data_IF_821692743141
#
_entry.id   IF_821692743141
#
_cell.length_a   1.000
_cell.length_b   1.000
_cell.length_c   1.000
_cell.angle_alpha   90.00
_cell.angle_beta   90.00
_cell.angle_gamma   90.00
#
_symmetry.space_group_name_H-M   'P 1'
#
loop_
_entity.id
_entity.type
_entity.pdbx_description
1 polymer ?
#
# COMPACT_ATOMS: atom_id res chain seq x y z
N UNK A 1 13.55 18.85 -31.21
CA UNK A 1 13.96 17.55 -29.54
C UNK A 1 13.14 17.36 -29.20
N UNK A 2 12.77 15.92 -29.46
CA UNK A 2 11.58 14.36 -29.26
C UNK A 2 12.69 13.88 -28.45
N UNK A 3 12.01 13.33 -27.25
CA UNK A 3 12.87 12.28 -26.45
C UNK A 3 12.13 11.04 -26.44
N UNK A 4 12.58 10.25 -27.69
CA UNK A 4 11.48 8.37 -27.02
C UNK A 4 12.38 8.09 -26.17
N UNK A 5 11.56 7.72 -25.09
CA UNK A 5 11.95 6.68 -24.54
C UNK A 5 11.16 5.20 -24.64
N UNK A 6 12.60 4.55 -24.68
CA UNK A 6 12.58 3.16 -25.31
C UNK A 6 11.44 2.28 -24.85
N UNK A 7 10.72 1.27 -24.77
CA UNK A 7 9.71 0.31 -23.80
C UNK A 7 10.61 -0.79 -24.35
N UNK A 8 11.05 -1.05 -22.90
CA UNK A 8 11.58 -2.29 -22.48
C UNK A 8 11.20 -3.65 -23.19
N UNK A 9 11.63 -4.56 -23.72
CA UNK A 9 10.99 -5.46 -24.64
C UNK A 9 10.31 -6.93 -23.93
N UNK A 10 9.38 -7.38 -24.58
CA UNK A 10 8.97 -8.28 -23.61
C UNK A 10 9.09 -9.87 -24.46
N UNK A 11 9.92 -10.47 -23.53
CA UNK A 11 10.25 -11.41 -24.28
C UNK A 11 9.50 -13.01 -23.92
N UNK A 12 9.04 -13.26 -25.15
CA UNK A 12 7.95 -14.55 -25.18
C UNK A 12 9.31 -15.70 -25.63
N UNK A 13 8.81 -16.63 -24.21
CA UNK A 13 9.52 -17.84 -24.84
C UNK A 13 8.46 -19.23 -24.61
N UNK A 14 7.93 -19.95 -25.19
CA UNK A 14 7.70 -21.09 -25.90
C UNK A 14 7.57 -22.01 -24.73
N UNK A 15 6.52 -22.50 -25.05
CA UNK A 15 5.48 -23.64 -24.19
C UNK A 15 6.73 -25.05 -24.52
N UNK A 16 7.19 -25.75 -23.48
CA UNK A 16 7.17 -27.24 -22.95
C UNK A 16 6.53 -27.72 -21.36
N UNK A 17 5.39 -28.49 -21.75
CA UNK A 17 4.17 -28.93 -21.09
C UNK A 17 4.57 -29.05 -19.10
N UNK A 18 4.00 -28.48 -18.35
CA UNK A 18 3.36 -29.22 -17.56
C UNK A 18 2.49 -28.97 -16.27
N UNK A 19 1.14 -28.40 -16.34
CA UNK A 19 -0.03 -27.92 -15.26
C UNK A 19 1.10 -26.55 -14.70
N UNK A 20 1.56 -25.50 -15.09
CA UNK A 20 1.11 -24.30 -14.17
C UNK A 20 -0.11 -23.43 -14.43
N UNK A 21 -0.16 -23.80 -12.95
CA UNK A 21 -1.53 -22.48 -12.47
C UNK A 21 -0.95 -21.42 -13.02
N UNK A 22 -1.43 -20.59 -14.13
CA UNK A 22 -0.65 -19.22 -14.07
C UNK A 22 -1.80 -18.61 -13.25
N UNK A 23 -0.71 -18.35 -12.17
CA UNK A 23 -1.32 -17.06 -11.43
C UNK A 23 -1.27 -15.83 -12.02
N UNK A 24 -2.07 -15.46 -12.74
CA UNK A 24 -2.10 -13.72 -13.27
C UNK A 24 -2.10 -13.06 -12.29
N UNK A 25 -1.01 -12.73 -11.43
CA UNK A 25 -0.37 -11.21 -10.78
C UNK A 25 -0.81 -10.25 -11.18
N UNK A 26 -1.89 -9.71 -10.99
CA UNK A 26 -2.77 -8.59 -11.57
C UNK A 26 -1.53 -7.68 -11.00
N UNK A 27 -0.60 -7.40 -11.69
CA UNK A 27 0.63 -5.82 -11.58
C UNK A 27 -0.13 -4.93 -10.90
N UNK A 28 -0.04 -4.99 -9.56
CA UNK A 28 -0.70 -3.50 -8.71
C UNK A 28 0.76 -2.45 -9.32
N UNK A 29 0.35 -1.92 -10.54
CA UNK A 29 0.93 -0.72 -11.82
C UNK A 29 1.31 0.54 -10.90
N UNK A 30 0.79 0.99 -9.44
CA UNK A 30 0.90 1.97 -8.81
C UNK A 30 1.03 1.65 -7.63
N UNK A 31 2.39 2.47 -6.71
CA UNK A 31 2.72 2.40 -5.55
C UNK A 31 2.90 4.19 -5.17
N UNK A 32 2.81 4.19 -4.11
CA UNK A 32 3.64 5.43 -3.46
C UNK A 32 3.62 5.23 -2.07
N UNK A 33 4.67 6.28 -1.51
CA UNK A 33 5.04 6.18 0.15
C UNK A 33 5.01 7.35 0.65
N UNK A 34 4.41 6.93 1.88
CA UNK A 34 3.80 7.72 2.84
C UNK A 34 4.75 9.07 3.09
N UNK A 35 5.82 8.85 3.39
CA UNK A 35 7.20 9.77 3.24
C UNK A 35 8.07 9.93 2.24
N UNK A 36 8.20 11.04 1.52
CA UNK A 36 9.17 11.23 0.40
C UNK A 36 10.27 11.53 1.09
N UNK A 37 11.47 11.03 0.11
CA UNK A 37 13.07 10.80 0.51
C UNK A 37 13.79 11.63 1.13
N UNK A 38 14.09 11.52 2.20
CA UNK A 38 14.61 13.15 2.45
C UNK A 38 13.93 13.85 3.64
N UNK A 39 12.36 13.81 3.86
CA UNK A 39 11.82 14.57 4.87
C UNK A 39 11.74 14.23 6.05
N UNK A 40 12.54 13.02 6.09
CA UNK A 40 12.76 12.73 7.58
C UNK A 40 14.16 12.76 8.09
N UNK A 41 15.18 13.79 7.31
CA UNK A 41 16.56 14.27 7.49
C UNK A 41 16.60 14.73 8.99
N UNK A 42 16.16 15.28 9.31
CA UNK A 42 16.31 16.28 10.57
C UNK A 42 15.96 15.32 11.94
N UNK A 43 15.11 13.94 11.50
CA UNK A 43 14.60 13.06 12.74
C UNK A 43 15.95 11.73 12.65
N UNK A 44 16.29 11.96 11.52
CA UNK A 44 17.28 10.43 10.89
C UNK A 44 17.82 10.01 11.93
N UNK A 45 18.49 10.31 12.79
CA UNK A 45 19.55 9.81 13.77
C UNK A 45 18.98 9.21 15.08
N UNK A 46 17.77 9.93 15.61
CA UNK A 46 17.22 9.25 16.43
C UNK A 46 16.47 8.11 16.57
N UNK A 47 15.82 8.23 15.02
CA UNK A 47 15.11 6.87 13.94
C UNK A 47 15.82 5.72 14.43
N UNK A 48 16.87 5.80 13.51
CA UNK A 48 17.90 5.63 12.87
C UNK A 48 17.77 4.47 11.63
N UNK A 49 18.55 3.87 10.91
CA UNK A 49 19.12 3.69 9.41
C UNK A 49 17.39 2.93 9.17
N UNK A 50 17.73 1.91 10.01
CA UNK A 50 16.22 0.25 10.07
C UNK A 50 14.79 1.16 9.84
N UNK A 51 14.62 2.11 10.78
CA UNK A 51 13.22 2.53 10.87
C UNK A 51 13.17 3.41 9.83
N UNK A 52 14.29 4.52 9.22
CA UNK A 52 14.13 5.05 8.17
C UNK A 52 14.13 4.37 7.25
N UNK A 53 14.64 3.18 6.66
CA UNK A 53 14.30 2.72 5.61
C UNK A 53 13.13 1.79 5.28
N UNK A 54 12.08 1.64 7.32
CA UNK A 54 10.73 1.03 6.31
C UNK A 54 9.95 2.31 6.54
N UNK A 55 10.17 2.96 6.74
CA UNK A 55 9.17 4.38 6.53
C UNK A 55 8.99 4.73 5.09
N UNK A 56 10.46 4.99 4.58
CA UNK A 56 10.38 4.84 3.15
C UNK A 56 10.07 3.84 2.06
N UNK A 57 9.47 2.73 3.08
CA UNK A 57 8.81 1.75 1.62
C UNK A 57 7.72 1.68 1.30
N UNK A 58 8.07 1.64 -0.21
CA UNK A 58 6.60 1.98 -0.68
C UNK A 58 5.22 1.01 -0.42
N UNK A 59 3.95 1.54 -0.40
CA UNK A 59 3.13 0.89 -0.69
C UNK A 59 2.34 0.58 -2.20
N UNK A 60 2.49 -1.03 -2.54
CA UNK A 60 1.74 -1.08 -3.37
C UNK A 60 0.54 -1.06 -3.18
N UNK A 61 -0.14 0.09 -3.92
CA UNK A 61 -1.82 0.48 -3.79
C UNK A 61 -1.91 1.42 -4.72
N UNK A 62 -3.16 1.48 -5.38
CA UNK A 62 -3.50 2.47 -6.00
C UNK A 62 -3.07 4.16 -4.96
N UNK A 63 -2.17 5.16 -5.59
CA UNK A 63 -2.75 6.45 -4.34
C UNK A 63 -3.71 7.00 -4.15
N UNK A 64 -4.76 7.37 -4.58
CA UNK A 64 -6.09 7.87 -4.45
C UNK A 64 -7.04 6.60 -4.32
N UNK A 65 -7.48 6.68 -3.47
CA UNK A 65 -7.56 7.79 -2.22
C UNK A 65 -6.91 7.33 -1.01
N UNK A 66 -5.95 5.95 -1.02
CA UNK A 66 -5.26 5.35 0.16
C UNK A 66 -4.52 6.70 0.86
N UNK A 67 -3.37 7.06 -0.13
CA UNK A 67 -2.67 8.09 0.61
C UNK A 67 -3.18 9.68 1.17
N UNK A 68 -4.77 9.99 0.94
CA UNK A 68 -4.93 10.77 1.70
C UNK A 68 -5.77 10.33 3.02
N UNK A 69 -5.65 8.90 3.25
CA UNK A 69 -6.14 8.10 4.93
C UNK A 69 -5.44 8.55 5.87
N UNK A 70 -4.67 9.59 5.95
CA UNK A 70 -3.42 9.95 7.22
C UNK A 70 -3.58 10.70 8.40
N UNK A 71 -5.34 10.73 8.74
CA UNK A 71 -6.05 10.86 10.20
C UNK A 71 -7.48 9.72 10.60
N UNK A 72 -7.43 9.67 11.88
CA UNK A 72 -8.36 9.04 12.64
C UNK A 72 -9.58 9.63 11.59
N UNK A 73 -10.66 9.26 10.72
CA UNK A 73 -11.92 9.53 10.24
C UNK A 73 -12.76 8.20 9.71
N UNK A 74 -13.88 7.96 9.90
CA UNK A 74 -14.85 7.11 8.88
C UNK A 74 -14.37 7.64 7.73
N UNK A 75 -14.26 6.43 7.01
CA UNK A 75 -14.14 6.60 5.16
C UNK A 75 -15.80 5.82 4.93
N UNK A 76 -16.34 5.01 5.24
CA UNK A 76 -17.34 4.51 4.52
C UNK A 76 -16.74 3.54 3.50
N UNK A 77 -18.00 3.62 2.47
CA UNK A 77 -17.34 3.25 1.05
C UNK A 77 -17.45 3.96 -0.08
N UNK A 78 -16.16 4.12 -0.60
CA UNK A 78 -16.57 5.25 -1.92
C UNK A 78 -18.17 4.37 -2.85
N UNK A 79 -18.35 5.66 -3.63
CA UNK A 79 -19.57 5.23 -4.27
C UNK A 79 -19.24 4.65 -5.70
N UNK A 80 -18.30 4.53 -6.05
CA UNK A 80 -17.62 4.61 -7.36
C UNK A 80 -17.06 2.93 -7.18
N UNK A 81 -17.75 1.78 -8.00
CA UNK A 81 -17.37 0.88 -7.71
C UNK A 81 -16.18 0.24 -8.61
N UNK A 82 -15.57 0.79 -9.50
CA UNK A 82 -14.29 0.84 -9.97
C UNK A 82 -13.11 1.53 -8.76
N UNK A 83 -13.48 2.79 -8.28
CA UNK A 83 -12.59 3.22 -7.42
C UNK A 83 -12.33 1.66 -6.21
N UNK A 84 -13.62 1.73 -5.69
CA UNK A 84 -13.57 0.56 -4.98
C UNK A 84 -13.14 -0.58 -4.99
N UNK A 85 -13.39 -1.15 -6.27
CA UNK A 85 -13.07 -2.63 -6.71
C UNK A 85 -11.25 -2.37 -7.33
N UNK A 86 -10.68 -0.93 -7.37
CA UNK A 86 -9.44 -1.00 -7.59
C UNK A 86 -8.15 -1.06 -6.30
N UNK A 87 -8.60 -0.66 -5.29
CA UNK A 87 -8.26 -0.35 -3.69
C UNK A 87 -8.53 -2.13 -3.02
N UNK A 88 -9.74 -2.53 -3.16
CA UNK A 88 -10.06 -3.51 -2.42
C UNK A 88 -9.66 -5.04 -2.90
N UNK A 89 -7.74 -4.50 -3.37
CA UNK A 89 -7.57 -5.87 -4.03
C UNK A 89 -6.40 -6.64 -2.82
N UNK A 90 -6.51 -7.98 -2.97
CA UNK A 90 -5.31 -8.73 -2.00
C UNK A 90 -4.10 -7.93 -1.79
N UNK A 91 -3.40 -7.72 -2.96
CA UNK A 91 -2.07 -6.95 -3.21
C UNK A 91 -2.07 -5.36 -2.49
N UNK A 92 -2.92 -4.81 -2.44
CA UNK A 92 -3.07 -3.28 -2.09
C UNK A 92 -3.24 -3.74 -0.12
N UNK A 93 -4.15 -4.87 0.28
CA UNK A 93 -4.00 -5.09 1.77
C UNK A 93 -3.00 -5.50 1.99
N UNK A 94 -2.38 -6.58 1.37
CA UNK A 94 -0.96 -7.20 1.47
C UNK A 94 -0.04 -6.13 1.94
N UNK A 95 0.49 -5.45 0.82
CA UNK A 95 1.21 -3.59 0.95
C UNK A 95 0.94 -3.26 2.26
N UNK A 96 -0.28 -3.08 2.31
CA UNK A 96 -0.47 -1.98 3.29
C UNK A 96 -0.44 -2.51 4.68
N UNK A 97 -0.35 -3.68 4.90
CA UNK A 97 0.02 -4.77 6.03
C UNK A 97 1.11 -4.55 6.33
N UNK A 98 1.63 -5.26 5.52
CA UNK A 98 3.30 -5.18 5.53
C UNK A 98 3.74 -4.23 5.75
N UNK A 99 3.64 -2.52 5.02
CA UNK A 99 4.36 -1.59 5.74
C UNK A 99 3.70 -1.20 7.05
N UNK A 100 2.87 -1.14 7.60
CA UNK A 100 2.48 -0.98 8.76
C UNK A 100 3.13 -2.05 9.93
N UNK A 101 3.26 -3.43 9.48
CA UNK A 101 3.88 -4.57 10.45
C UNK A 101 5.48 -3.91 10.26
N UNK A 102 6.21 -3.31 9.09
CA UNK A 102 7.36 -3.38 9.28
C UNK A 102 7.96 -2.44 9.68
N UNK A 103 7.18 -0.95 9.75
CA UNK A 103 7.49 -0.05 10.40
C UNK A 103 7.18 -0.15 11.87
N UNK A 104 6.50 -0.99 11.99
CA UNK A 104 6.08 -1.04 14.02
C UNK A 104 7.03 -2.06 14.65
N UNK A 105 7.65 -2.57 13.94
CA UNK A 105 8.96 -3.60 13.86
C UNK A 105 9.97 -2.80 14.27
N UNK A 106 10.59 -2.10 12.94
CA UNK A 106 11.58 -1.68 12.82
C UNK A 106 12.25 -0.63 13.68
N UNK A 107 10.71 0.32 13.93
CA UNK A 107 10.46 1.52 15.20
C UNK A 107 10.00 1.34 16.04
N UNK A 108 10.46 0.32 16.33
CA UNK A 108 10.12 -0.31 17.90
C UNK A 108 9.82 1.11 19.48
N UNK A 109 9.90 1.84 19.94
CA UNK A 109 9.96 2.24 20.96
C UNK A 109 10.89 3.85 20.31
N UNK A 110 10.42 3.96 19.64
CA UNK A 110 11.00 5.10 18.90
C UNK A 110 9.81 6.26 18.36
N UNK A 111 9.51 7.25 18.25
CA UNK A 111 8.87 8.83 18.30
C UNK A 111 9.35 9.37 16.73
N UNK A 112 8.03 9.56 16.20
CA UNK A 112 8.17 10.82 15.23
C UNK A 112 7.20 11.49 15.22
N UNK A 113 7.69 13.18 15.74
CA UNK A 113 6.80 14.25 15.95
C UNK A 113 5.72 13.80 16.84
N UNK A 114 6.32 13.43 17.77
CA UNK A 114 5.31 12.87 19.43
C UNK A 114 4.36 11.62 18.76
N UNK A 115 4.47 10.97 17.76
CA UNK A 115 3.89 10.04 17.81
C UNK A 115 4.47 8.63 17.48
N UNK A 116 3.82 7.50 17.70
CA UNK A 116 4.54 6.26 17.17
C UNK A 116 4.63 6.33 14.97
N UNK A 117 5.60 5.94 14.98
CA UNK A 117 6.41 6.18 13.08
C UNK A 117 5.44 5.44 12.27
N UNK A 118 4.78 4.70 12.65
CA UNK A 118 3.37 4.09 12.10
C UNK A 118 2.51 4.33 12.09
N UNK A 119 2.22 5.69 12.68
CA UNK A 119 0.68 6.53 13.13
C UNK A 119 0.11 6.35 11.77
N UNK A 120 0.88 7.09 10.81
CA UNK A 120 0.11 7.62 9.43
C UNK A 120 -0.44 6.38 8.65
N UNK A 121 0.63 5.71 8.67
CA UNK A 121 0.19 4.47 7.58
C UNK A 121 -0.70 3.41 7.88
N UNK A 122 -0.59 3.45 9.71
CA UNK A 122 -1.43 2.99 10.03
C UNK A 122 -3.07 2.89 10.58
N UNK A 123 -3.32 4.76 9.88
CA UNK A 123 -4.43 4.93 9.36
C UNK A 123 -4.97 4.47 8.02
N UNK A 124 -4.11 4.49 7.70
CA UNK A 124 -4.42 4.18 6.02
C UNK A 124 -4.52 2.52 5.58
N UNK A 125 -3.78 2.04 6.68
CA UNK A 125 -4.54 0.25 6.89
C UNK A 125 -5.82 -0.05 7.67
N UNK A 126 -6.24 0.77 8.49
CA UNK A 126 -7.22 0.81 9.21
C UNK A 126 -8.28 1.45 8.03
N UNK A 127 -8.36 2.37 6.93
CA UNK A 127 -9.14 3.06 6.29
C UNK A 127 -9.48 1.92 5.14
N UNK A 128 -8.44 0.88 5.01
CA UNK A 128 -8.60 -0.37 4.22
C UNK A 128 -9.36 -1.14 4.61
N UNK A 129 -8.86 -1.89 6.24
CA UNK A 129 -9.52 -2.49 6.64
C UNK A 129 -11.49 -2.27 7.02
N UNK A 130 -11.34 -0.77 7.16
CA UNK A 130 -13.14 -0.79 6.90
C UNK A 130 -13.42 -0.68 5.66
N UNK A 131 -13.15 0.31 4.58
CA UNK A 131 -13.53 0.18 3.42
C UNK A 131 -14.04 -1.25 2.86
N UNK A 132 -12.81 -1.98 2.65
CA UNK A 132 -13.01 -3.72 2.01
C UNK A 132 -13.28 -4.13 2.88
N UNK A 133 -13.44 -4.30 4.15
CA UNK A 133 -14.12 -5.91 5.35
C UNK A 133 -15.45 -6.03 4.22
N UNK A 134 -15.44 -8.01 3.93
CA UNK A 134 -16.65 -8.10 3.46
C UNK A 134 -17.09 -9.41 4.64
N UNK A 135 -18.35 -9.15 4.27
CA UNK A 135 -18.46 -10.42 4.86
C UNK A 135 -18.91 -11.35 4.48
N UNK A 136 -18.56 -12.77 5.05
CA UNK A 136 -17.76 -13.87 4.29
C UNK A 136 -18.85 -14.50 3.71
N UNK A 137 -20.37 -14.34 4.65
CA UNK A 137 -21.26 -15.19 4.00
C UNK A 137 -22.05 -14.64 2.46
N UNK A 138 -22.39 -13.23 2.92
CA UNK A 138 -23.09 -12.70 1.62
C UNK A 138 -21.80 -12.13 0.35
N UNK A 139 -20.79 -11.87 0.83
CA UNK A 139 -19.43 -11.32 -0.14
C UNK A 139 -20.25 -9.85 -0.40
N UNK A 140 -21.23 -8.89 0.42
CA UNK A 140 -20.75 -7.99 0.37
C UNK A 140 -19.90 -7.38 1.25
N UNK A 141 -19.79 -5.85 0.66
CA UNK A 141 -19.22 -5.03 1.99
C UNK A 141 -19.39 -4.41 3.32
N UNK A 142 -19.01 -4.72 4.20
CA UNK A 142 -19.55 -4.72 5.80
C UNK A 142 -19.78 -2.60 5.31
N UNK A 143 -19.34 -2.02 4.86
CA UNK A 143 -19.85 -0.75 5.02
C UNK A 143 -20.70 -0.39 3.42
N UNK A 144 -21.16 -1.11 2.70
CA UNK A 144 -21.60 -1.30 2.13
C UNK A 144 -22.97 -0.80 2.49
N UNK A 145 -24.06 -0.05 1.19
CA UNK A 145 -25.49 0.47 1.70
C UNK A 145 -26.40 -1.73 1.25
#
# INVERSE_FOLDING_TARGET
>A
MKVEYDAMAAGALLASGNLFHTIVRREVTSSFAVYSKGSLDSVATDLGDSCISALYTNISCPEYPVSDWRSAKWRGTPDDDTVLSSVCTSGCQASLKSWFNTVSSACAGKMLHEATPMRIGGFMWEGWNETCAMDPKTKKYCNGK
#
